data_IF_486553071343
#
_entry.id   IF_486553071343
#
_cell.length_a   1.000
_cell.length_b   1.000
_cell.length_c   1.000
_cell.angle_alpha   90.00
_cell.angle_beta   90.00
_cell.angle_gamma   90.00
#
_symmetry.space_group_name_H-M   'P 1'
#
loop_
_entity.id
_entity.type
_entity.pdbx_description
1 polymer ?
#
# COMPACT_ATOMS: atom_id res chain seq x y z
N UNK A 1 -1.68 -23.72 10.52
CA UNK A 1 -3.14 -22.52 11.42
C UNK A 1 -4.06 -22.89 11.32
N UNK A 2 -5.01 -22.44 12.06
CA UNK A 2 -6.54 -22.32 11.70
C UNK A 2 -6.82 -21.09 12.82
N UNK A 3 -7.83 -20.28 11.93
CA UNK A 3 -8.04 -19.04 12.33
C UNK A 3 -9.85 -19.72 12.59
N UNK A 4 -10.28 -19.19 13.94
CA UNK A 4 -12.00 -19.72 13.97
C UNK A 4 -12.64 -18.69 14.07
N UNK A 5 -14.39 -18.38 13.88
CA UNK A 5 -15.31 -17.91 14.65
C UNK A 5 -15.65 -16.52 13.81
N UNK A 6 -14.61 -16.40 12.93
CA UNK A 6 -14.69 -15.24 12.28
C UNK A 6 -15.94 -14.94 11.12
N UNK A 7 -15.99 -13.65 10.75
CA UNK A 7 -16.65 -13.39 9.84
C UNK A 7 -16.60 -12.74 8.27
N UNK A 8 -16.38 -13.78 8.04
CA UNK A 8 -14.97 -14.28 6.68
C UNK A 8 -15.79 -13.56 5.37
N UNK A 9 -15.18 -12.76 4.78
CA UNK A 9 -15.81 -12.40 3.30
C UNK A 9 -14.93 -12.30 2.61
N UNK A 10 -15.51 -13.67 1.66
CA UNK A 10 -14.31 -14.50 0.91
C UNK A 10 -13.98 -13.98 -0.48
N UNK A 11 -14.77 -12.52 -0.85
CA UNK A 11 -14.16 -12.36 -2.83
C UNK A 11 -13.97 -13.12 -3.27
N UNK A 12 -14.64 -14.34 -3.05
CA UNK A 12 -15.16 -15.37 -4.29
C UNK A 12 -15.93 -15.44 -5.46
N UNK A 13 -16.21 -15.99 -6.45
CA UNK A 13 -16.96 -16.03 -7.29
C UNK A 13 -18.11 -15.05 -6.64
N UNK A 14 -19.00 -16.20 -6.03
CA UNK A 14 -20.20 -16.10 -5.59
C UNK A 14 -20.63 -15.62 -3.93
N UNK A 15 -19.21 -14.52 -3.98
CA UNK A 15 -19.22 -13.68 -2.73
C UNK A 15 -19.66 -13.81 -1.62
N UNK A 16 -19.31 -14.96 -1.29
CA UNK A 16 -20.03 -15.51 0.12
C UNK A 16 -19.48 -15.05 1.04
N UNK A 17 -20.01 -14.55 2.35
CA UNK A 17 -19.91 -14.26 3.37
C UNK A 17 -20.38 -15.29 4.61
N UNK A 18 -18.94 -15.98 5.08
CA UNK A 18 -19.73 -17.26 5.94
C UNK A 18 -18.92 -16.48 7.33
N UNK A 19 -20.49 -16.71 7.77
CA UNK A 19 -20.36 -16.31 9.53
C UNK A 19 -20.05 -17.77 10.24
N UNK A 20 -19.95 -17.38 11.58
CA UNK A 20 -18.74 -17.96 12.43
C UNK A 20 -17.88 -19.62 11.49
N UNK A 21 -17.57 -18.67 10.74
CA UNK A 21 -16.56 -19.48 9.57
C UNK A 21 -14.98 -19.42 10.55
N UNK A 22 -14.72 -19.97 9.86
CA UNK A 22 -12.32 -20.66 9.63
C UNK A 22 -12.04 -20.60 8.53
N UNK A 23 -10.73 -20.54 8.89
CA UNK A 23 -9.62 -20.34 7.59
C UNK A 23 -8.66 -21.03 8.28
N UNK A 24 -8.42 -22.26 7.28
CA UNK A 24 -7.16 -22.73 7.66
C UNK A 24 -5.61 -22.38 6.91
N UNK A 25 -4.34 -22.42 6.99
CA UNK A 25 -3.22 -21.49 6.80
C UNK A 25 -2.21 -22.91 6.90
N UNK A 26 -1.49 -23.22 5.71
CA UNK A 26 -0.66 -24.31 5.77
C UNK A 26 0.71 -23.36 4.77
N UNK A 27 1.81 -22.98 5.50
CA UNK A 27 2.83 -22.16 4.71
C UNK A 27 2.29 -20.86 4.49
N UNK A 28 2.52 -20.74 3.23
CA UNK A 28 1.82 -19.73 2.99
C UNK A 28 1.18 -19.10 1.67
N UNK A 29 -0.10 -20.66 2.23
CA UNK A 29 -1.14 -21.17 1.54
C UNK A 29 -2.38 -20.89 2.46
N UNK A 30 -3.24 -20.26 1.71
CA UNK A 30 -5.05 -20.42 2.57
C UNK A 30 -5.20 -22.13 1.87
N UNK A 31 -5.40 -23.04 3.04
CA UNK A 31 -5.76 -24.80 2.62
C UNK A 31 -6.70 -25.14 2.35
N UNK A 32 -7.76 -24.36 3.41
CA UNK A 32 -9.14 -24.38 3.49
C UNK A 32 -9.55 -23.31 4.07
N UNK A 33 -11.53 -22.80 3.49
CA UNK A 33 -12.13 -21.91 4.49
C UNK A 33 -13.63 -22.48 4.38
N UNK A 34 -14.26 -22.21 5.22
CA UNK A 34 -15.39 -22.85 5.93
C UNK A 34 -16.25 -22.42 6.90
N UNK A 35 -17.24 -23.71 7.79
CA UNK A 35 -17.61 -23.34 8.94
C UNK A 35 -16.68 -23.66 9.81
N UNK A 36 -16.77 -23.13 10.99
CA UNK A 36 -15.61 -23.08 12.49
C UNK A 36 -16.04 -24.17 12.93
N UNK A 37 -17.12 -25.11 12.88
CA UNK A 37 -16.91 -26.88 13.30
C UNK A 37 -16.88 -27.92 12.23
N UNK A 38 -16.87 -27.34 10.95
CA UNK A 38 -16.05 -28.52 10.28
C UNK A 38 -14.79 -28.17 9.88
N UNK A 39 -14.14 -27.42 9.78
CA UNK A 39 -12.98 -27.20 9.93
C UNK A 39 -12.21 -27.49 10.96
N UNK A 40 -12.82 -27.49 12.06
CA UNK A 40 -12.35 -27.81 13.96
C UNK A 40 -11.92 -29.66 13.47
N UNK A 41 -12.96 -29.85 12.97
CA UNK A 41 -12.84 -31.26 12.76
C UNK A 41 -12.17 -32.05 11.80
N UNK A 42 -12.19 -31.32 10.59
CA UNK A 42 -11.30 -31.32 9.74
C UNK A 42 -9.67 -31.49 10.15
N UNK A 43 -9.28 -30.70 10.99
CA UNK A 43 -7.89 -29.96 11.04
C UNK A 43 -7.95 -30.25 12.82
N UNK A 44 -7.87 -31.39 13.44
CA UNK A 44 -7.96 -31.16 15.02
C UNK A 44 -6.76 -30.97 16.04
N UNK A 45 -5.46 -30.89 14.47
CA UNK A 45 -4.12 -30.87 15.48
C UNK A 45 -3.48 -29.57 14.74
N UNK A 46 -4.34 -28.52 14.06
CA UNK A 46 -4.21 -27.85 13.91
C UNK A 46 -3.64 -26.24 14.88
N UNK A 47 -2.91 -25.67 14.95
CA UNK A 47 -2.80 -24.26 16.48
C UNK A 47 -3.79 -23.46 15.90
N UNK A 48 -4.97 -23.24 16.82
CA UNK A 48 -6.11 -22.24 16.53
C UNK A 48 -5.55 -20.95 17.18
N UNK A 49 -6.37 -20.09 16.20
CA UNK A 49 -6.51 -19.10 16.84
C UNK A 49 -8.14 -18.41 16.95
N UNK A 50 -8.41 -17.89 18.00
CA UNK A 50 -10.02 -17.39 17.82
C UNK A 50 -10.30 -16.02 17.23
N UNK A 51 -10.94 -15.74 16.39
CA UNK A 51 -11.07 -14.36 15.93
C UNK A 51 -12.61 -13.72 15.92
N UNK A 52 -13.06 -14.49 16.93
CA UNK A 52 -14.77 -14.16 17.02
C UNK A 52 -14.47 -12.58 17.09
N UNK A 53 -16.28 -12.29 16.52
CA UNK A 53 -16.34 -11.02 16.60
C UNK A 53 -15.12 -10.25 15.63
N UNK A 54 -14.45 -10.26 15.07
CA UNK A 54 -13.83 -9.86 14.27
C UNK A 54 -14.55 -10.13 12.56
N UNK A 55 -13.96 -9.22 11.35
CA UNK A 55 -14.26 -9.62 10.13
C UNK A 55 -12.87 -10.10 9.45
N UNK A 56 -12.83 -11.04 8.60
CA UNK A 56 -11.42 -11.45 8.13
C UNK A 56 -11.91 -11.32 6.89
N UNK A 57 -11.09 -10.65 5.74
CA UNK A 57 -11.09 -10.60 4.48
C UNK A 57 -9.38 -10.32 3.87
N UNK A 58 -9.68 -10.63 2.75
CA UNK A 58 -8.42 -10.18 1.63
C UNK A 58 -7.88 -9.13 2.44
N UNK A 59 -6.37 -9.16 2.30
CA UNK A 59 -5.75 -8.02 2.35
C UNK A 59 -6.10 -7.07 1.21
N UNK A 60 -5.94 -5.77 1.68
CA UNK A 60 -6.11 -4.85 1.12
C UNK A 60 -5.06 -4.77 -0.37
N UNK A 61 -5.04 -4.54 -1.35
CA UNK A 61 -4.27 -4.29 -2.95
C UNK A 61 -4.31 -2.79 -2.98
N UNK A 62 -3.06 -1.88 -2.57
CA UNK A 62 -2.79 -0.33 -3.19
C UNK A 62 -2.58 -0.37 -4.09
N UNK A 63 -3.02 -0.19 -5.81
CA UNK A 63 -2.62 -0.31 -6.95
C UNK A 63 -1.44 1.05 -7.38
N UNK A 64 -1.23 2.15 -6.48
CA UNK A 64 -0.32 3.29 -7.15
C UNK A 64 0.14 3.78 -5.62
N UNK A 65 1.56 3.45 -5.47
CA UNK A 65 2.11 4.42 -4.18
C UNK A 65 3.66 5.02 -5.18
N UNK A 66 3.66 5.74 -4.23
CA UNK A 66 4.96 6.57 -3.99
C UNK A 66 5.72 6.79 -3.01
N UNK A 67 6.54 5.42 -2.50
CA UNK A 67 7.41 5.63 -1.18
C UNK A 67 8.53 6.18 -0.91
N UNK A 68 8.82 7.07 -1.81
CA UNK A 68 10.30 8.44 -1.13
C UNK A 68 9.26 9.63 -1.39
N UNK A 69 7.78 9.92 -1.61
CA UNK A 69 6.91 10.67 -1.32
C UNK A 69 6.79 10.63 0.37
N UNK A 70 6.65 9.67 0.58
CA UNK A 70 5.64 9.00 2.11
C UNK A 70 6.06 10.11 3.22
N UNK A 71 7.57 10.44 3.31
CA UNK A 71 7.83 11.53 4.18
C UNK A 71 7.90 12.89 3.87
N UNK A 72 7.21 13.23 2.49
CA UNK A 72 6.93 14.06 1.74
C UNK A 72 5.31 14.85 1.96
N UNK A 73 4.54 13.95 2.75
CA UNK A 73 3.17 14.61 2.66
C UNK A 73 3.10 15.32 3.70
N UNK A 74 2.01 16.29 3.31
CA UNK A 74 1.76 17.77 3.96
C UNK A 74 2.77 19.02 2.92
N UNK A 75 4.07 18.80 2.99
CA UNK A 75 4.84 19.85 2.36
C UNK A 75 4.56 20.95 1.42
N UNK A 76 3.11 21.20 0.75
CA UNK A 76 2.16 21.36 0.14
C UNK A 76 0.93 21.77 0.48
N UNK A 77 0.67 21.65 1.79
CA UNK A 77 -0.81 21.88 2.41
C UNK A 77 -1.10 23.38 2.55
N UNK A 78 -2.15 23.64 2.24
CA UNK A 78 -2.38 25.36 2.42
C UNK A 78 -2.02 26.25 1.08
N UNK A 79 -1.47 25.28 0.10
CA UNK A 79 -0.78 26.24 -1.36
C UNK A 79 -1.48 25.92 -2.62
N UNK A 80 -1.86 26.86 -3.17
CA UNK A 80 -2.64 27.59 -4.53
C UNK A 80 -1.42 27.30 -5.03
N UNK A 81 -1.25 26.25 -5.26
CA UNK A 81 -0.42 25.78 -6.55
C UNK A 81 -1.42 25.98 -8.32
N UNK A 82 -0.76 26.72 -9.24
CA UNK A 82 -1.60 26.92 -10.50
C UNK A 82 -1.89 24.98 -11.49
N UNK A 83 -0.99 24.31 -10.97
CA UNK A 83 -1.02 23.49 -11.70
C UNK A 83 -0.32 22.02 -11.03
N UNK A 84 -0.34 20.83 -11.92
CA UNK A 84 0.88 20.06 -11.45
C UNK A 84 2.06 19.83 -11.10
N UNK A 85 2.50 20.40 -12.31
CA UNK A 85 3.88 20.91 -12.64
C UNK A 85 4.34 21.50 -11.67
N UNK A 86 3.71 22.70 -10.99
CA UNK A 86 4.64 24.04 -10.08
C UNK A 86 4.44 22.74 -8.44
N UNK A 87 3.52 22.32 -8.31
CA UNK A 87 3.69 21.35 -7.31
C UNK A 87 5.02 20.10 -7.56
N UNK A 88 5.02 19.79 -8.58
CA UNK A 88 6.13 18.94 -9.04
C UNK A 88 7.73 19.42 -9.12
N UNK A 89 7.42 19.91 -9.48
CA UNK A 89 9.26 20.44 -10.09
C UNK A 89 9.44 21.90 -8.99
N UNK A 90 8.67 22.43 -8.70
CA UNK A 90 8.92 23.19 -7.65
C UNK A 90 8.97 23.15 -5.69
N UNK A 91 8.15 22.08 -5.67
CA UNK A 91 7.70 21.34 -4.18
C UNK A 91 8.57 19.90 -4.08
N UNK A 92 7.76 19.48 -4.91
CA UNK A 92 8.64 17.81 -4.53
C UNK A 92 9.41 17.02 -5.10
N UNK A 93 10.35 17.57 -6.56
CA UNK A 93 11.40 17.53 -7.00
C UNK A 93 12.87 18.09 -6.75
N UNK A 94 12.45 19.13 -5.48
CA UNK A 94 13.75 19.30 -4.86
C UNK A 94 14.00 18.95 -3.87
N UNK A 95 13.05 18.37 -2.94
CA UNK A 95 13.08 17.68 -1.30
C UNK A 95 13.41 15.83 -2.14
N UNK A 96 12.71 15.64 -2.87
CA UNK A 96 13.18 14.20 -3.84
C UNK A 96 14.56 14.31 -3.89
N UNK A 97 14.96 15.41 -5.05
CA UNK A 97 16.31 15.02 -5.61
C UNK A 97 17.65 15.64 -4.46
N UNK A 98 16.81 15.73 -3.12
CA UNK A 98 17.65 16.24 -1.81
C UNK A 98 18.14 14.81 -0.93
N UNK A 99 17.48 13.40 -0.73
CA UNK A 99 17.76 12.79 -0.38
C UNK A 99 18.65 11.98 -0.63
N UNK A 100 19.21 11.42 0.30
CA UNK A 100 20.01 10.59 0.20
C UNK A 100 19.00 9.12 0.07
N UNK A 101 20.14 7.83 -0.12
CA UNK A 101 19.15 6.67 -0.16
C UNK A 101 18.88 6.25 1.04
N UNK A 102 19.33 6.76 2.40
CA UNK A 102 19.23 6.68 3.71
C UNK A 102 17.82 7.00 3.98
N UNK A 103 17.41 8.24 3.44
CA UNK A 103 16.22 9.13 3.58
C UNK A 103 15.31 8.32 2.90
N UNK A 104 15.39 7.98 1.78
CA UNK A 104 14.29 6.89 0.53
C UNK A 104 13.98 5.78 1.26
N UNK A 105 15.11 5.31 1.72
CA UNK A 105 14.93 3.82 2.61
C UNK A 105 13.97 3.73 3.95
N UNK A 106 14.00 4.88 4.31
CA UNK A 106 13.19 5.82 5.77
C UNK A 106 12.39 5.69 4.96
N UNK A 107 12.11 6.87 4.43
CA UNK A 107 10.27 6.96 3.73
C UNK A 107 9.46 5.67 3.15
N UNK A 108 10.58 5.20 2.83
CA UNK A 108 10.10 3.67 2.36
C UNK A 108 9.71 3.03 3.69
N UNK A 109 10.61 2.87 5.19
CA UNK A 109 9.64 1.94 5.88
C UNK A 109 8.92 2.50 6.78
N UNK A 110 8.92 4.29 6.31
CA UNK A 110 7.34 4.53 7.15
C UNK A 110 6.03 4.23 6.34
N UNK A 111 6.58 4.19 4.83
CA UNK A 111 5.19 3.79 3.90
C UNK A 111 4.60 2.40 4.23
N UNK A 112 5.64 2.21 3.96
CA UNK A 112 4.78 -0.05 4.59
C UNK A 112 4.74 -0.42 5.76
N UNK A 113 4.99 0.49 7.13
CA UNK A 113 4.74 0.36 7.96
C UNK A 113 3.25 0.90 8.12
N UNK A 114 3.11 1.97 7.78
CA UNK A 114 1.62 2.27 7.57
C UNK A 114 0.51 1.52 6.89
N UNK A 115 0.81 0.96 5.55
CA UNK A 115 -0.23 0.43 4.23
C UNK A 115 0.03 -1.12 5.36
N UNK A 116 1.13 -2.05 6.09
CA UNK A 116 0.57 -2.88 7.19
C UNK A 116 -0.68 -2.47 8.14
N UNK A 117 -0.56 -1.51 9.24
CA UNK A 117 -1.08 -0.96 9.88
C UNK A 117 -2.69 -0.76 9.27
N UNK A 118 -2.66 -0.30 7.67
CA UNK A 118 -4.04 0.05 7.45
C UNK A 118 -4.44 -0.90 6.84
N UNK A 119 -3.96 -2.59 6.39
CA UNK A 119 -4.50 -3.51 6.23
C UNK A 119 -4.15 -3.59 4.83
N UNK A 120 -3.34 -3.24 3.96
CA UNK A 120 -2.60 -3.19 3.03
C UNK A 120 -1.37 -4.89 2.93
N UNK A 121 -1.88 -5.55 2.12
CA UNK A 121 -0.72 -6.48 2.08
C UNK A 121 0.00 -6.90 0.69
N UNK A 122 -0.40 -6.09 -0.49
CA UNK A 122 0.24 -5.51 -1.08
C UNK A 122 0.66 -4.32 -1.89
N UNK A 123 1.38 -3.80 -2.65
CA UNK A 123 1.21 -2.92 -3.75
C UNK A 123 1.76 -2.56 -4.75
N UNK A 124 1.89 -1.26 -5.85
CA UNK A 124 2.85 -0.96 -6.82
C UNK A 124 3.17 0.02 -6.65
N UNK A 125 4.71 0.27 -6.50
CA UNK A 125 5.21 1.43 -6.76
C UNK A 125 5.92 1.56 -7.99
N UNK A 126 5.84 2.57 -8.68
CA UNK A 126 6.01 3.08 -10.04
C UNK A 126 7.10 3.71 -10.17
N UNK A 127 7.70 5.17 -9.16
CA UNK A 127 8.66 5.95 -9.23
C UNK A 127 9.92 6.13 -8.99
N UNK A 128 10.40 4.54 -8.50
CA UNK A 128 11.65 4.83 -7.47
C UNK A 128 13.17 5.76 -8.96
N UNK A 129 13.22 6.45 -8.61
CA UNK A 129 14.08 7.33 -9.04
C UNK A 129 15.34 6.73 -8.81
N UNK A 130 16.73 6.64 -9.86
CA UNK A 130 17.87 5.93 -9.42
C UNK A 130 18.59 6.95 -8.12
N UNK A 131 18.13 8.08 -7.76
CA UNK A 131 18.78 8.72 -6.87
C UNK A 131 18.45 7.85 -5.33
N UNK A 132 17.21 7.27 -5.42
CA UNK A 132 16.60 6.86 -4.10
C UNK A 132 17.54 5.40 -3.48
N UNK A 133 18.35 4.92 -3.88
CA UNK A 133 18.93 3.60 -3.86
C UNK A 133 17.73 2.39 -3.90
N UNK A 134 17.62 1.88 -5.28
CA UNK A 134 16.30 0.39 -5.48
C UNK A 134 16.45 -0.44 -4.14
N UNK A 135 18.11 -0.70 -4.11
CA UNK A 135 18.62 -2.08 -3.34
C UNK A 135 17.63 -2.23 -1.77
N UNK A 136 17.66 -0.24 -1.06
CA UNK A 136 17.89 -0.03 0.16
C UNK A 136 15.93 0.11 0.10
N UNK A 137 15.13 0.29 -0.61
CA UNK A 137 14.04 0.27 -0.67
C UNK A 137 13.09 -1.09 -1.34
N UNK A 138 14.32 -2.04 -1.53
CA UNK A 138 13.61 -3.43 -2.00
C UNK A 138 14.08 -4.34 -0.95
N UNK A 139 14.55 -3.93 -0.12
CA UNK A 139 15.41 -4.90 1.15
C UNK A 139 14.14 -4.18 2.44
N UNK A 140 13.20 -3.33 2.49
CA UNK A 140 12.75 -2.42 3.76
C UNK A 140 11.39 -3.68 3.00
N UNK A 141 10.80 -3.56 1.50
CA UNK A 141 9.84 -4.74 1.50
C UNK A 141 9.87 -5.97 1.40
N UNK A 142 10.83 -6.85 1.50
CA UNK A 142 11.85 -8.24 1.52
C UNK A 142 11.60 -8.57 2.94
N UNK A 143 12.40 -7.37 4.34
CA UNK A 143 12.27 -8.02 5.50
C UNK A 143 10.78 -7.26 5.70
N UNK A 144 10.22 -6.50 5.90
CA UNK A 144 9.10 -6.63 6.20
C UNK A 144 7.21 -7.51 6.04
N UNK A 145 7.91 -7.98 5.08
CA UNK A 145 7.30 -9.59 4.32
C UNK A 145 6.30 -8.89 3.28
N UNK A 146 5.92 -7.28 3.45
CA UNK A 146 4.76 -6.89 2.66
C UNK A 146 5.35 -7.37 1.16
N UNK A 147 3.90 -7.72 0.10
CA UNK A 147 3.97 -8.16 -1.19
C UNK A 147 4.33 -6.62 -1.81
N UNK A 148 4.98 -6.61 -2.77
CA UNK A 148 5.18 -5.28 -3.93
C UNK A 148 5.86 -5.58 -4.87
N UNK A 149 5.12 -4.89 -6.26
CA UNK A 149 5.82 -4.64 -7.37
C UNK A 149 6.30 -3.90 -7.20
N UNK A 150 7.68 -3.49 -7.53
CA UNK A 150 8.64 -1.99 -7.46
C UNK A 150 9.46 -1.72 -9.24
N UNK A 151 9.23 -0.45 -9.35
CA UNK A 151 9.33 0.05 -10.68
C UNK A 151 9.92 0.63 -10.67
N UNK A 152 11.50 0.77 -11.07
CA UNK A 152 12.16 1.52 -11.22
C UNK A 152 11.78 2.69 -12.20
N UNK A 153 11.58 3.91 -12.61
CA UNK A 153 11.31 5.09 -13.13
C UNK A 153 12.39 5.17 -14.57
N UNK A 154 11.74 4.95 -15.38
CA UNK A 154 12.62 4.72 -16.93
C UNK A 154 12.12 6.86 -17.46
N UNK A 155 13.35 7.34 -16.65
CA UNK A 155 13.29 8.84 -16.22
C UNK A 155 14.94 9.42 -17.35
N UNK A 156 14.37 9.84 -17.90
CA UNK A 156 15.41 11.23 -18.86
C UNK A 156 15.23 12.43 -18.90
N UNK A 157 16.48 12.72 -18.10
CA UNK A 157 16.08 14.38 -17.83
C UNK A 157 17.25 15.40 -19.25
N UNK A 158 16.84 15.87 -20.37
CA UNK A 158 17.65 16.31 -21.34
C UNK A 158 18.08 17.47 -20.80
N UNK A 159 19.84 17.36 -21.26
CA UNK A 159 20.54 18.85 -20.84
C UNK A 159 19.75 20.15 -21.52
N UNK A 160 19.05 20.18 -22.32
CA UNK A 160 18.57 21.47 -23.39
C UNK A 160 17.31 21.67 -22.64
N UNK A 161 16.81 20.85 -21.78
CA UNK A 161 15.58 20.83 -20.97
C UNK A 161 15.06 21.47 -19.74
N UNK A 162 16.00 20.83 -19.09
CA UNK A 162 15.95 20.93 -17.37
C UNK A 162 16.01 22.19 -16.85
N UNK A 163 17.02 22.62 -17.47
CA UNK A 163 16.63 24.31 -16.72
C UNK A 163 15.26 24.95 -16.95
N UNK A 164 15.00 24.99 -17.70
CA UNK A 164 13.54 25.32 -18.44
C UNK A 164 12.54 25.06 -17.58
N UNK A 165 12.59 23.26 -17.43
CA UNK A 165 11.31 22.78 -16.77
C UNK A 165 11.57 22.85 -15.02
N UNK A 166 12.41 23.41 -14.80
CA UNK A 166 12.41 23.21 -12.97
C UNK A 166 13.57 22.05 -12.62
N UNK A 167 13.65 20.86 -13.07
CA UNK A 167 14.12 20.24 -12.95
C UNK A 167 15.44 20.37 -11.68
N UNK A 168 14.83 19.96 -10.66
CA UNK A 168 15.98 19.50 -9.38
C UNK A 168 17.62 18.96 -10.05
N UNK A 169 18.15 19.04 -9.89
CA UNK A 169 19.70 18.27 -10.37
C UNK A 169 20.08 17.14 -9.68
N UNK A 170 19.31 16.85 -8.45
CA UNK A 170 18.98 15.47 -7.96
C UNK A 170 18.36 14.74 -8.27
N UNK A 171 17.69 15.24 -9.40
CA UNK A 171 16.83 14.13 -10.44
C UNK A 171 17.23 14.06 -11.60
N UNK A 172 18.34 14.18 -12.28
CA UNK A 172 18.66 14.05 -13.23
C UNK A 172 19.01 12.45 -13.41
N UNK A 173 18.83 12.18 -14.65
CA UNK A 173 19.21 10.78 -15.22
C UNK A 173 19.29 10.71 -16.56
N UNK A 174 20.61 9.69 -17.18
CA UNK A 174 20.59 9.69 -18.32
C UNK A 174 19.59 8.81 -19.10
N UNK A 175 19.39 8.17 -20.20
CA UNK A 175 18.53 7.22 -20.71
C UNK A 175 19.10 5.97 -20.96
N UNK A 176 20.59 6.08 -20.47
CA UNK A 176 21.63 4.66 -20.54
C UNK A 176 21.64 4.22 -18.88
N UNK A 177 21.69 5.05 -17.72
CA UNK A 177 22.16 4.68 -16.26
C UNK A 177 20.53 4.80 -16.07
N UNK A 178 19.74 5.20 -16.38
CA UNK A 178 17.59 4.60 -15.95
C UNK A 178 17.30 3.17 -17.39
N UNK A 179 17.87 3.02 -18.40
CA UNK A 179 17.25 1.70 -18.52
C UNK A 179 18.18 0.43 -18.18
N UNK A 180 19.29 0.99 -17.48
CA UNK A 180 20.49 0.22 -17.09
C UNK A 180 20.05 -0.18 -15.62
N UNK A 181 19.74 0.33 -15.14
CA UNK A 181 19.57 0.44 -13.58
C UNK A 181 17.80 -0.59 -13.03
N UNK A 182 16.64 -0.29 -14.18
CA UNK A 182 15.75 -0.90 -14.33
C UNK A 182 16.58 -2.05 -14.39
N UNK A 183 16.81 -2.79 -15.41
CA UNK A 183 17.34 -3.92 -15.90
C UNK A 183 18.14 -4.90 -14.35
N UNK A 184 18.63 -3.83 -13.79
CA UNK A 184 19.89 -4.56 -12.92
C UNK A 184 18.84 -4.47 -11.63
N UNK A 185 17.66 -4.00 -11.34
CA UNK A 185 16.86 -4.00 -10.53
C UNK A 185 16.05 -5.47 -10.61
N UNK A 186 15.54 -5.60 -11.87
CA UNK A 186 14.88 -6.67 -12.54
C UNK A 186 15.41 -8.04 -11.84
N UNK A 187 16.65 -8.27 -12.94
CA UNK A 187 18.01 -9.50 -12.89
C UNK A 187 18.06 -9.64 -11.22
N UNK A 188 18.21 -8.67 -10.22
CA UNK A 188 18.47 -8.97 -8.74
C UNK A 188 17.45 -9.45 -7.95
N UNK A 189 16.27 -8.70 -8.43
CA UNK A 189 15.09 -8.99 -6.97
C UNK A 189 13.94 -9.18 -7.55
N UNK A 190 13.60 -9.95 -8.60
CA UNK A 190 12.45 -10.35 -9.52
C UNK A 190 12.45 -12.15 -8.56
N UNK A 191 11.29 -12.09 -8.56
CA UNK A 191 11.14 -13.32 -7.28
C UNK A 191 11.92 -13.00 -5.94
N UNK A 192 12.66 -12.36 -5.33
CA UNK A 192 13.00 -12.20 -4.38
C UNK A 192 12.40 -12.57 -3.11
N UNK A 193 10.94 -12.78 -3.08
CA UNK A 193 9.83 -13.23 -2.32
C UNK A 193 9.74 -14.76 -2.16
N UNK A 194 10.97 -15.80 -3.02
CA UNK A 194 10.66 -16.98 -3.40
C UNK A 194 12.42 -17.53 -2.88
N UNK A 195 13.19 -16.32 -2.53
CA UNK A 195 14.77 -16.64 -2.25
C UNK A 195 15.25 -16.31 -0.42
N UNK A 196 15.22 -17.26 0.39
CA UNK A 196 14.99 -16.54 1.83
C UNK A 196 16.60 -15.48 1.47
N UNK A 197 16.23 -15.06 2.34
CA UNK A 197 17.24 -13.34 1.94
C UNK A 197 18.40 -14.10 3.21
N UNK A 198 19.89 -13.98 2.82
CA UNK A 198 21.03 -14.25 3.48
C UNK A 198 21.06 -13.38 4.98
N UNK A 199 21.11 -14.33 6.12
CA UNK A 199 21.08 -13.80 7.53
C UNK A 199 19.16 -13.16 7.94
N UNK A 200 18.29 -13.53 7.37
CA UNK A 200 17.00 -13.56 7.40
C UNK A 200 16.73 -14.92 8.59
N UNK A 201 16.56 -14.77 9.32
CA UNK A 201 16.28 -16.06 10.85
C UNK A 201 15.04 -15.56 11.01
N UNK A 202 14.05 -16.19 10.21
CA UNK A 202 12.84 -16.70 10.44
C UNK A 202 12.46 -16.93 11.79
N UNK A 203 12.04 -15.95 12.61
CA UNK A 203 11.62 -16.12 14.26
C UNK A 203 10.25 -17.37 14.04
N UNK A 204 10.08 -17.83 14.73
CA UNK A 204 8.87 -18.83 14.75
C UNK A 204 8.03 -17.92 15.46
N UNK A 205 7.22 -17.59 14.70
CA UNK A 205 5.87 -16.76 14.91
C UNK A 205 5.14 -16.57 15.82
N UNK A 206 5.98 -16.59 17.28
CA UNK A 206 5.84 -16.51 18.75
C UNK A 206 5.01 -15.35 19.17
N UNK A 207 3.88 -15.13 19.20
CA UNK A 207 2.68 -14.46 19.87
C UNK A 207 2.34 -13.09 19.64
N UNK A 208 3.41 -12.27 19.12
CA UNK A 208 3.42 -10.67 18.69
C UNK A 208 3.90 -10.40 16.74
N UNK A 209 2.61 -10.62 15.90
CA UNK A 209 2.98 -9.83 15.20
C UNK A 209 1.58 -9.60 13.81
N UNK A 210 0.40 -10.67 14.46
CA UNK A 210 -0.97 -10.58 13.35
C UNK A 210 -1.80 -9.59 14.08
N UNK A 211 -1.85 -8.45 14.54
CA UNK A 211 -2.92 -7.50 14.46
C UNK A 211 -3.64 -7.67 12.95
N UNK A 212 -4.33 -8.27 13.15
CA UNK A 212 -5.30 -8.08 12.29
C UNK A 212 -5.79 -6.43 12.68
N UNK A 213 -6.17 -5.59 11.58
CA UNK A 213 -7.35 -4.65 10.93
C UNK A 213 -8.32 -5.64 11.46
N UNK A 214 -8.92 -5.37 12.31
CA UNK A 214 -10.13 -5.86 12.77
C UNK A 214 -11.17 -4.59 13.06
N UNK A 215 -11.64 -4.80 11.91
CA UNK A 215 -13.35 -3.65 12.02
C UNK A 215 -14.15 -4.54 13.02
N UNK A 216 -14.25 -4.06 13.88
CA UNK A 216 -15.24 -3.89 15.07
C UNK A 216 -16.91 -3.86 14.41
N UNK A 217 -17.54 -4.86 14.62
CA UNK A 217 -19.42 -4.62 14.33
C UNK A 217 -20.14 -3.87 15.03
N UNK A 218 -20.04 -2.54 14.74
CA UNK A 218 -20.86 -1.85 15.93
C UNK A 218 -22.28 -2.17 15.90
N UNK A 219 -22.53 -2.84 17.44
CA UNK A 219 -23.76 -2.98 17.63
C UNK A 219 -25.25 -1.85 17.27
N UNK A 220 -25.59 -1.89 16.61
CA UNK A 220 -26.78 -0.62 16.32
C UNK A 220 -28.00 -1.13 17.84
N UNK A 221 -28.36 -0.17 18.73
CA UNK A 221 -29.47 0.09 18.99
C UNK A 221 -30.13 1.42 18.69
N UNK A 222 -31.29 1.33 18.19
CA UNK A 222 -32.70 1.96 18.42
C UNK A 222 -32.58 3.16 17.83
N UNK A 223 -34.00 3.81 17.22
CA UNK A 223 -34.49 4.72 16.99
C UNK A 223 -34.35 6.46 17.18
N UNK A 224 -34.07 7.39 16.82
CA UNK A 224 -34.51 8.69 17.75
C UNK A 224 -33.65 10.28 17.40
N UNK A 225 -33.10 11.16 17.62
CA UNK A 225 -34.21 11.64 16.54
C UNK A 225 -33.39 12.78 15.48
N UNK A 226 -34.27 13.17 14.40
CA UNK A 226 -33.85 14.26 13.36
C UNK A 226 -33.63 15.34 13.87
N UNK A 227 -33.16 16.51 14.01
CA UNK A 227 -32.46 17.37 13.15
C UNK A 227 -31.63 17.72 12.16
N UNK A 228 -31.66 18.17 10.97
CA UNK A 228 -32.24 20.03 10.89
C UNK A 228 -31.79 20.80 10.29
N UNK A 229 -30.54 21.13 9.52
CA UNK A 229 -30.31 22.52 8.67
C UNK A 229 -30.77 21.59 7.33
N UNK A 230 -31.51 22.41 6.73
CA UNK A 230 -31.71 23.05 5.19
C UNK A 230 -30.33 23.79 5.14
N UNK A 231 -29.51 24.00 4.24
CA UNK A 231 -29.23 25.28 2.87
C UNK A 231 -29.56 24.51 2.13
N UNK A 232 -29.82 25.87 0.62
CA UNK A 232 -30.69 25.03 -0.31
C UNK A 232 -29.83 25.20 -1.76
N UNK A 233 -29.86 24.66 -2.68
CA UNK A 233 -28.92 24.62 -3.85
C UNK A 233 -29.35 25.79 -5.04
N UNK A 234 -28.37 26.34 -5.34
CA UNK A 234 -28.88 27.81 -6.46
C UNK A 234 -28.91 27.11 -7.91
N UNK A 235 -30.21 26.94 -8.10
CA UNK A 235 -30.31 27.35 -9.70
C UNK A 235 -30.77 28.60 -10.13
N UNK A 236 -29.71 28.56 -11.57
CA UNK A 236 -29.95 29.91 -12.47
C UNK A 236 -29.67 29.06 -13.46
N UNK A 237 -30.53 28.54 -14.16
CA UNK A 237 -32.06 29.74 -15.21
C UNK A 237 -31.71 29.20 -16.50
N UNK A 238 -31.83 29.25 -17.42
CA UNK A 238 -32.02 29.04 -18.76
C UNK A 238 -32.91 31.02 -19.27
N UNK A 239 -32.11 31.66 -19.84
CA UNK A 239 -32.75 32.72 -20.17
C UNK A 239 -32.39 33.25 -21.99
N UNK A 240 -32.86 32.68 -23.32
CA UNK A 240 -32.74 33.61 -23.95
C UNK A 240 -33.16 34.85 -24.55
N UNK A 241 -31.76 35.13 -25.46
CA UNK A 241 -32.13 36.27 -26.40
C UNK A 241 -33.14 37.64 -25.95
N UNK A 242 -32.32 38.48 -26.36
CA UNK A 242 -33.15 39.90 -27.19
C UNK A 242 -32.31 40.98 -27.34
N UNK A 243 -31.72 41.12 -28.71
CA UNK A 243 -31.01 42.21 -29.42
C UNK A 243 -30.20 41.91 -30.39
#
# INVERSE_FOLDING_TARGET
MIFTRGTIITMNPSREIIEDGALVVTGDRIAAVGKTAELRSRYPDAEEVDVGGHIVMPGLIDTHVHLAQTMLRGVSEGKRLPDFSSWLFARIFPLQGSYSEADAAASARLGVLEMLKSGTTGFVECLLAERYGFDGIAEVCVTSGIRAALGKVAMAVSPETRDELGWHHGMWQTRESSIQQTLDAHDRWEGSRRRPAPGVVRLPLGRAGLRSVALRRGVGTGPGPRHGHHHPPRRAALGQRLR
#
